data_IF_842748675922
#
_entry.id   IF_842748675922
#
_cell.length_a   1.000
_cell.length_b   1.000
_cell.length_c   1.000
_cell.angle_alpha   90.00
_cell.angle_beta   90.00
_cell.angle_gamma   90.00
#
_symmetry.space_group_name_H-M   'P 1'
#
loop_
_entity.id
_entity.type
_entity.pdbx_description
1 polymer ?
#
# COMPACT_ATOMS: atom_id res chain seq x y z
N UNK A 1 25.64 8.25 23.87
CA UNK A 1 24.49 8.36 24.72
C UNK A 1 23.61 8.99 23.34
N UNK A 2 22.19 8.36 23.55
CA UNK A 2 21.29 8.33 23.23
C UNK A 2 20.72 9.90 23.29
N UNK A 3 20.36 10.52 21.91
CA UNK A 3 19.79 12.43 21.74
C UNK A 3 18.46 11.81 21.37
N UNK A 4 17.88 12.12 21.95
CA UNK A 4 16.71 12.10 21.83
C UNK A 4 16.20 13.48 20.76
N UNK A 5 15.53 12.80 19.57
CA UNK A 5 15.55 14.06 18.58
C UNK A 5 13.90 13.77 18.03
N UNK A 6 13.39 14.85 17.41
CA UNK A 6 11.48 14.85 16.78
C UNK A 6 11.66 14.44 15.60
N UNK A 7 11.16 13.55 15.26
CA UNK A 7 10.70 12.61 14.00
C UNK A 7 9.41 13.46 13.49
N UNK A 8 9.56 13.91 12.34
CA UNK A 8 8.14 14.06 11.49
C UNK A 8 8.08 13.63 10.84
N UNK A 9 7.33 13.22 9.71
CA UNK A 9 6.46 12.20 8.88
C UNK A 9 5.10 12.53 8.64
N UNK A 10 4.90 12.89 7.27
CA UNK A 10 3.43 12.91 6.54
C UNK A 10 3.44 12.49 4.84
N UNK A 11 2.27 11.72 4.66
CA UNK A 11 2.31 11.49 2.95
C UNK A 11 2.12 13.01 2.54
N UNK A 12 2.52 13.01 0.82
CA UNK A 12 2.44 13.78 -0.04
C UNK A 12 1.36 13.41 -1.08
N UNK A 13 1.47 14.43 -1.84
CA UNK A 13 0.69 13.40 -3.02
C UNK A 13 2.14 13.74 -4.10
N UNK A 14 2.21 11.79 -5.21
CA UNK A 14 2.70 12.39 -6.07
C UNK A 14 2.72 13.31 -7.28
N UNK A 15 3.89 13.79 -7.89
CA UNK A 15 3.69 13.73 -9.37
C UNK A 15 3.65 12.69 -10.21
N UNK A 16 2.59 12.26 -10.44
CA UNK A 16 2.12 11.58 -11.60
C UNK A 16 2.67 11.33 -12.83
N UNK A 17 2.57 12.85 -13.21
CA UNK A 17 3.26 13.12 -14.76
C UNK A 17 4.71 12.55 -14.96
N UNK A 18 5.33 12.62 -14.02
CA UNK A 18 6.92 12.32 -13.17
C UNK A 18 6.73 11.02 -13.80
N UNK A 19 6.11 10.15 -12.76
CA UNK A 19 6.25 8.65 -12.70
C UNK A 19 5.54 8.18 -14.11
N UNK A 20 4.67 8.72 -14.69
CA UNK A 20 4.22 8.17 -16.40
C UNK A 20 5.05 8.52 -17.32
N UNK A 21 5.95 9.76 -17.13
CA UNK A 21 7.40 10.18 -18.01
C UNK A 21 8.38 8.65 -17.85
N UNK A 22 8.26 8.34 -16.67
CA UNK A 22 9.20 7.17 -16.56
C UNK A 22 8.70 5.76 -16.57
N UNK A 23 7.77 5.74 -17.44
CA UNK A 23 7.49 4.57 -16.99
C UNK A 23 7.29 3.49 -15.65
N UNK A 24 6.58 4.56 -14.73
CA UNK A 24 6.66 4.33 -13.60
C UNK A 24 5.70 4.18 -13.29
N UNK A 25 4.82 3.52 -11.65
CA UNK A 25 3.66 3.87 -11.30
C UNK A 25 3.97 3.97 -9.92
N UNK A 26 3.42 4.93 -8.32
CA UNK A 26 3.40 4.60 -7.28
C UNK A 26 2.47 3.32 -6.96
N UNK A 27 3.34 2.94 -6.26
CA UNK A 27 3.16 1.59 -5.48
C UNK A 27 2.62 1.57 -4.21
N UNK A 28 2.64 2.72 -3.11
CA UNK A 28 1.95 3.50 -2.19
C UNK A 28 2.30 4.71 -2.09
N UNK A 29 1.67 4.97 -1.06
CA UNK A 29 2.40 6.92 -0.13
C UNK A 29 3.21 7.15 -0.43
N UNK A 30 3.82 8.52 -1.30
CA UNK A 30 5.30 9.11 -0.71
C UNK A 30 4.91 9.89 0.21
N UNK A 31 5.97 9.64 1.23
CA UNK A 31 6.63 9.99 2.56
C UNK A 31 7.28 10.88 2.53
N UNK A 32 7.20 12.09 2.78
CA UNK A 32 7.93 13.25 3.76
C UNK A 32 8.84 13.02 4.85
N UNK A 33 10.00 12.61 5.22
CA UNK A 33 10.48 12.33 6.27
C UNK A 33 11.61 13.33 7.03
N UNK A 34 11.25 14.12 8.18
CA UNK A 34 12.06 15.17 8.24
C UNK A 34 12.52 14.70 9.92
N UNK A 35 13.70 15.13 10.35
CA UNK A 35 13.89 15.42 11.90
C UNK A 35 15.03 16.90 11.68
N UNK A 36 15.51 16.99 13.13
CA UNK A 36 16.95 17.66 13.24
C UNK A 36 18.58 16.82 13.09
N UNK A 37 17.90 15.72 13.15
CA UNK A 37 18.93 14.38 13.15
C UNK A 37 18.82 14.06 12.07
N UNK A 38 19.85 14.23 11.23
CA UNK A 38 20.09 13.26 9.71
C UNK A 38 20.31 11.97 9.74
N UNK A 39 21.35 11.85 11.07
CA UNK A 39 21.40 9.91 11.32
C UNK A 39 20.33 9.89 12.10
N UNK A 40 19.45 9.92 12.59
CA UNK A 40 17.78 9.93 13.32
C UNK A 40 17.78 8.27 12.80
N UNK A 41 17.71 8.24 11.37
CA UNK A 41 16.81 7.06 10.63
C UNK A 41 18.26 6.52 9.60
N UNK A 42 18.36 5.51 10.20
CA UNK A 42 19.36 4.28 9.40
C UNK A 42 18.62 4.04 8.15
N UNK A 43 17.01 3.09 8.60
CA UNK A 43 16.23 2.17 7.57
C UNK A 43 14.91 3.22 7.61
N UNK A 44 14.08 2.71 6.52
CA UNK A 44 13.00 2.34 6.56
C UNK A 44 11.97 1.92 5.88
N UNK A 45 11.13 1.38 6.89
CA UNK A 45 9.82 0.23 6.18
C UNK A 45 8.61 0.99 5.28
N UNK A 46 9.09 0.40 3.98
CA UNK A 46 7.69 1.15 3.46
C UNK A 46 6.31 0.12 3.02
N UNK A 47 5.29 0.24 3.45
CA UNK A 47 4.50 -0.49 3.16
C UNK A 47 3.64 -0.76 1.88
N UNK A 48 3.48 -2.12 1.51
CA UNK A 48 2.64 -2.17 -0.01
C UNK A 48 2.16 -3.62 0.14
N UNK A 49 1.08 -3.74 -1.19
CA UNK A 49 0.36 -4.13 -2.04
C UNK A 49 -0.01 -5.44 -2.05
N UNK A 50 1.70 -6.03 -2.65
CA UNK A 50 2.18 -6.64 -3.92
C UNK A 50 2.02 -8.08 -2.73
N UNK A 51 1.69 -9.42 -3.54
CA UNK A 51 1.16 -10.78 -3.06
C UNK A 51 2.73 -11.06 -3.23
N UNK A 52 2.91 -12.65 -3.03
CA UNK A 52 3.88 -13.31 -2.67
C UNK A 52 4.78 -13.66 -4.47
N UNK A 53 3.35 -14.17 -5.26
CA UNK A 53 3.50 -14.08 -6.67
C UNK A 53 4.08 -13.08 -7.47
N UNK A 54 3.89 -11.81 -6.98
CA UNK A 54 4.79 -10.30 -7.33
C UNK A 54 6.45 -10.44 -6.70
N UNK A 55 6.50 -10.57 -5.34
CA UNK A 55 7.77 -10.73 -4.69
C UNK A 55 8.74 -11.36 -5.59
N UNK A 56 8.35 -12.37 -6.19
CA UNK A 56 9.25 -13.06 -6.93
C UNK A 56 9.59 -12.82 -8.45
N UNK A 57 8.92 -11.55 -8.91
CA UNK A 57 9.39 -11.05 -10.28
C UNK A 57 10.51 -9.36 -9.79
N UNK A 58 11.85 -10.10 -9.49
CA UNK A 58 13.09 -9.09 -9.57
C UNK A 58 12.66 -7.87 -10.21
N UNK A 59 12.94 -6.90 -9.09
CA UNK A 59 12.85 -5.57 -9.04
C UNK A 59 11.44 -4.93 -10.22
N UNK A 60 10.49 -5.71 -9.42
CA UNK A 60 8.81 -5.30 -9.93
C UNK A 60 8.75 -3.86 -8.82
N UNK A 61 9.28 -3.75 -7.51
CA UNK A 61 9.26 -2.96 -7.01
C UNK A 61 10.61 -1.93 -6.46
N UNK A 62 10.29 -1.03 -6.56
CA UNK A 62 11.62 0.18 -6.35
C UNK A 62 11.39 0.84 -5.34
N UNK A 63 12.45 1.63 -4.99
CA UNK A 63 11.99 2.80 -3.79
C UNK A 63 12.38 4.02 -4.98
N UNK A 64 12.18 5.01 -4.52
CA UNK A 64 12.30 6.38 -4.86
C UNK A 64 12.58 7.18 -4.13
N UNK A 65 13.44 8.10 -4.02
CA UNK A 65 13.97 8.70 -3.02
C UNK A 65 14.34 10.32 -3.66
N UNK A 66 13.51 10.90 -3.29
CA UNK A 66 13.61 12.36 -3.94
C UNK A 66 14.26 13.43 -3.28
N UNK A 67 14.82 14.09 -3.58
CA UNK A 67 15.80 15.42 -2.92
C UNK A 67 15.49 16.28 -3.70
N UNK A 68 15.99 18.05 -3.25
CA UNK A 68 15.83 18.72 -4.14
C UNK A 68 17.04 18.91 -4.79
N UNK A 69 18.10 17.91 -5.23
CA UNK A 69 18.70 17.58 -6.26
C UNK A 69 18.40 16.46 -7.05
N UNK A 70 17.23 16.41 -7.11
CA UNK A 70 16.13 15.12 -8.08
C UNK A 70 16.09 14.07 -7.36
N UNK A 71 15.41 13.23 -8.45
CA UNK A 71 14.81 11.85 -8.62
C UNK A 71 15.92 10.57 -8.21
N UNK A 72 16.25 10.07 -7.39
CA UNK A 72 17.17 8.61 -7.53
C UNK A 72 16.28 7.23 -7.44
N UNK A 73 16.62 6.01 -7.84
CA UNK A 73 16.41 5.07 -7.27
C UNK A 73 17.05 4.22 -6.72
N UNK A 74 16.68 3.68 -5.06
CA UNK A 74 17.14 3.24 -4.11
C UNK A 74 16.87 1.79 -4.67
N UNK A 75 17.50 0.68 -4.50
CA UNK A 75 17.60 -0.30 -4.75
C UNK A 75 17.34 -1.33 -3.38
N UNK A 76 15.88 -1.96 -2.90
CA UNK A 76 15.52 -2.27 -1.88
C UNK A 76 16.50 -3.19 -0.74
N UNK A 77 17.07 -3.30 0.32
CA UNK A 77 17.74 -4.31 1.06
C UNK A 77 17.13 -5.30 1.23
N UNK A 78 15.46 -5.51 1.43
CA UNK A 78 14.76 -6.23 1.28
C UNK A 78 13.32 -6.03 0.98
N UNK A 79 12.96 -6.76 0.81
CA UNK A 79 11.33 -7.07 0.24
C UNK A 79 10.35 -8.18 0.80
N UNK A 80 9.56 -8.28 1.62
CA UNK A 80 8.87 -8.89 2.69
C UNK A 80 7.80 -9.12 2.03
N UNK A 81 6.82 -9.70 2.79
CA UNK A 81 5.08 -9.93 2.31
C UNK A 81 4.39 -8.30 2.50
N UNK A 82 4.98 -7.68 3.63
CA UNK A 82 4.05 -6.21 4.05
C UNK A 82 4.87 -5.17 3.80
N UNK A 83 6.19 -4.74 3.68
CA UNK A 83 7.17 -4.03 3.46
C UNK A 83 8.03 -3.82 2.73
N UNK A 84 8.68 -3.24 1.73
CA UNK A 84 10.27 -2.87 1.44
C UNK A 84 11.19 -2.40 2.92
N UNK A 85 12.44 -2.66 2.86
CA UNK A 85 13.24 -2.04 3.39
C UNK A 85 14.08 -1.48 2.57
N UNK A 86 14.51 -0.28 3.11
CA UNK A 86 15.57 0.40 2.30
C UNK A 86 16.29 1.26 3.16
N UNK A 87 17.53 1.52 3.36
CA UNK A 87 18.36 2.62 3.76
C UNK A 87 17.98 3.74 3.67
N UNK A 88 17.98 4.81 4.38
CA UNK A 88 17.73 6.37 4.07
C UNK A 88 19.23 6.77 4.16
N UNK A 89 20.15 7.01 3.10
CA UNK A 89 21.06 8.08 2.64
C UNK A 89 20.80 9.84 3.06
N UNK A 90 19.53 10.11 3.21
CA UNK A 90 19.58 11.54 4.11
C UNK A 90 17.78 11.87 4.21
N UNK A 91 17.35 12.58 5.08
CA UNK A 91 16.01 12.55 5.33
C UNK A 91 15.26 13.21 4.37
N UNK A 92 14.54 12.78 3.70
CA UNK A 92 13.85 13.81 2.35
C UNK A 92 12.45 13.04 2.01
N UNK A 93 11.83 13.08 0.78
CA UNK A 93 10.90 12.61 0.08
C UNK A 93 11.03 10.61 -0.38
N UNK A 94 10.39 10.23 0.06
CA UNK A 94 10.59 8.47 -0.17
C UNK A 94 9.43 7.77 -0.14
N UNK A 95 9.36 7.00 -1.49
CA UNK A 95 8.18 6.03 -1.96
C UNK A 95 8.04 4.97 -2.47
N UNK A 96 7.21 3.84 -2.92
CA UNK A 96 7.61 2.80 -3.63
C UNK A 96 6.81 2.92 -4.86
N UNK A 97 8.01 2.59 -6.26
CA UNK A 97 7.05 3.04 -7.66
C UNK A 97 7.42 0.92 -8.23
N UNK A 98 6.68 1.21 -8.80
CA UNK A 98 6.34 -0.28 -9.72
C UNK A 98 6.69 0.00 -11.09
N UNK A 99 7.11 -1.21 -12.10
CA UNK A 99 7.71 -1.18 -13.26
C UNK A 99 6.05 -1.02 -14.08
N UNK A 100 5.58 -0.16 -14.87
CA UNK A 100 4.68 -0.36 -15.11
C UNK A 100 4.40 -1.77 -16.00
N UNK A 101 5.67 -1.83 -16.67
CA UNK A 101 5.57 -2.86 -17.87
C UNK A 101 5.34 -4.09 -17.14
N UNK A 102 6.17 -4.40 -16.05
CA UNK A 102 6.67 -6.07 -15.38
C UNK A 102 4.71 -6.02 -14.71
N UNK A 103 4.40 -4.71 -14.17
CA UNK A 103 3.32 -5.34 -13.56
C UNK A 103 2.19 -5.50 -14.20
N UNK A 104 2.18 -4.93 -15.91
CA UNK A 104 1.10 -5.42 -16.50
C UNK A 104 1.10 -6.94 -17.15
N UNK A 105 2.31 -7.49 -16.71
CA UNK A 105 2.48 -9.30 -17.14
C UNK A 105 2.17 -10.02 -15.59
N UNK A 106 2.00 -9.21 -14.68
CA UNK A 106 1.66 -10.06 -13.64
C UNK A 106 0.23 -10.27 -13.49
N UNK A 107 -0.70 -10.17 -14.53
CA UNK A 107 -1.78 -10.31 -14.70
C UNK A 107 -2.83 -11.39 -13.70
N UNK A 108 -2.35 -11.77 -12.33
CA UNK A 108 -3.29 -12.68 -11.29
C UNK A 108 -2.89 -11.77 -10.16
N UNK A 109 -4.22 -10.84 -9.75
CA UNK A 109 -4.73 -10.71 -8.66
C UNK A 109 -5.54 -11.62 -7.83
N UNK A 110 -4.72 -12.18 -6.36
CA UNK A 110 -5.40 -12.85 -5.81
C UNK A 110 -6.23 -12.11 -4.92
N UNK A 111 -7.47 -11.88 -4.78
CA UNK A 111 -8.53 -10.79 -3.88
C UNK A 111 -9.39 -11.94 -3.47
N UNK A 112 -10.21 -11.36 -2.31
CA UNK A 112 -10.83 -11.27 -1.27
C UNK A 112 -12.96 -10.53 -1.89
N UNK A 113 -13.61 -11.64 -1.67
CA UNK A 113 -14.85 -10.11 -2.05
C UNK A 113 -15.65 -10.27 -0.66
N UNK A 114 -15.79 -9.25 0.32
CA UNK A 114 -16.69 -9.02 1.23
C UNK A 114 -17.84 -8.28 0.59
N UNK A 115 -19.18 -9.23 1.40
CA UNK A 115 -20.60 -8.68 1.16
C UNK A 115 -21.14 -8.44 1.99
N UNK A 116 -21.20 -7.03 2.27
CA UNK A 116 -22.55 -6.74 3.20
C UNK A 116 -23.56 -6.44 2.60
N UNK A 117 -25.09 -6.86 3.29
CA UNK A 117 -26.26 -6.78 2.98
C UNK A 117 -26.87 -5.58 4.40
N UNK A 118 -26.95 -4.66 3.83
CA UNK A 118 -27.82 -3.41 4.53
C UNK A 118 -29.35 -3.27 4.35
N UNK A 119 -30.61 -2.95 5.14
CA UNK A 119 -31.87 -2.88 5.47
C UNK A 119 -31.80 -1.20 6.34
N UNK A 120 -31.35 -0.01 5.20
CA UNK A 120 -31.11 1.00 6.23
C UNK A 120 -33.05 1.46 7.00
N UNK A 121 -33.80 1.33 5.61
CA UNK A 121 -35.14 1.83 5.95
C UNK A 121 -36.26 0.09 6.05
N UNK A 122 -35.64 -0.51 6.31
CA UNK A 122 -36.77 -2.09 6.29
C UNK A 122 -37.33 -2.27 4.61
N UNK A 123 -37.61 -1.52 3.69
CA UNK A 123 -37.97 -1.88 2.70
C UNK A 123 -37.17 -1.63 1.34
N UNK A 124 -35.64 -1.29 1.82
CA UNK A 124 -34.47 -1.43 1.08
C UNK A 124 -33.81 -2.41 1.09
N UNK A 125 -33.01 -2.97 0.36
CA UNK A 125 -31.90 -3.63 0.77
C UNK A 125 -30.94 -3.06 -0.03
N UNK A 126 -29.62 -2.89 0.73
CA UNK A 126 -28.72 -1.94 -0.11
C UNK A 126 -27.34 -3.59 0.25
N UNK A 127 -27.03 -3.97 -1.18
CA UNK A 127 -25.42 -4.84 -1.62
C UNK A 127 -24.16 -3.99 -1.26
N UNK A 128 -23.31 -3.44 -0.35
CA UNK A 128 -22.38 -3.57 -0.35
C UNK A 128 -21.04 -4.55 -0.51
N UNK A 129 -20.30 -4.27 -1.74
CA UNK A 129 -19.19 -5.20 -2.17
C UNK A 129 -17.79 -4.50 -2.32
N UNK A 130 -17.35 -5.12 -1.14
CA UNK A 130 -15.86 -4.62 -1.21
C UNK A 130 -14.73 -5.49 -1.83
N UNK A 131 -13.83 -5.24 -2.78
CA UNK A 131 -13.29 -5.66 -3.00
C UNK A 131 -11.51 -5.50 -2.26
N UNK A 132 -11.23 -6.94 -1.73
CA UNK A 132 -9.54 -6.35 -1.32
C UNK A 132 -8.82 -7.44 -1.52
N UNK A 133 -7.54 -6.80 -1.10
CA UNK A 133 -6.32 -7.85 -1.74
C UNK A 133 -6.48 -8.53 -0.53
N UNK A 134 -5.69 -9.82 -0.75
CA UNK A 134 -6.06 -11.21 0.52
C UNK A 134 -5.08 -10.93 1.70
N UNK A 135 -3.90 -10.39 1.39
CA UNK A 135 -3.08 -9.70 2.31
C UNK A 135 -4.06 -8.23 3.59
N UNK A 136 -5.20 -8.10 3.52
CA UNK A 136 -5.79 -7.41 4.11
C UNK A 136 -6.49 -8.46 5.12
N UNK A 137 -6.18 -8.20 6.56
CA UNK A 137 -7.03 -8.85 7.36
C UNK A 137 -8.34 -8.44 7.64
N UNK A 138 -8.87 -9.84 7.10
CA UNK A 138 -10.38 -9.40 7.16
C UNK A 138 -11.64 -8.92 8.16
N UNK A 139 -11.03 -9.53 9.45
CA UNK A 139 -11.49 -9.54 10.63
C UNK A 139 -11.42 -7.55 11.03
N UNK A 140 -10.18 -7.00 10.97
CA UNK A 140 -10.00 -5.59 11.20
C UNK A 140 -11.48 -4.84 10.18
N UNK A 141 -11.23 -5.15 9.07
CA UNK A 141 -12.17 -4.14 8.15
C UNK A 141 -13.77 -4.43 8.48
N UNK A 142 -14.02 -5.97 8.78
CA UNK A 142 -15.68 -6.45 8.53
C UNK A 142 -15.80 -5.79 10.24
N UNK A 143 -14.88 -5.03 11.35
CA UNK A 143 -15.22 -4.70 12.83
C UNK A 143 -15.57 -3.22 12.17
N UNK A 144 -14.85 -2.42 11.52
CA UNK A 144 -15.01 -1.29 11.23
C UNK A 144 -16.00 -1.00 10.31
N UNK A 145 -16.63 -1.62 9.74
CA UNK A 145 -17.71 -1.61 8.73
C UNK A 145 -18.95 -2.02 9.90
N UNK A 146 -18.87 -2.62 10.74
CA UNK A 146 -20.16 -3.26 11.60
C UNK A 146 -20.33 -2.53 13.00
N UNK A 147 -19.68 -1.67 13.07
CA UNK A 147 -19.61 -0.86 13.85
C UNK A 147 -20.44 0.54 13.90
N UNK A 148 -20.25 0.63 12.49
CA UNK A 148 -20.64 2.37 11.43
C UNK A 148 -22.20 1.84 11.79
N UNK A 149 -22.86 0.74 11.22
CA UNK A 149 -24.18 0.62 10.61
C UNK A 149 -24.65 -0.56 10.97
N UNK A 150 -24.51 -1.54 11.90
CA UNK A 150 -25.71 -2.69 12.57
C UNK A 150 -25.58 -3.53 11.47
N UNK A 151 -24.67 -4.14 10.47
CA UNK A 151 -24.30 -4.66 9.52
C UNK A 151 -24.05 -6.66 9.57
N UNK A 152 -24.98 -6.83 8.75
CA UNK A 152 -24.44 -8.68 8.88
C UNK A 152 -23.66 -8.62 7.37
N UNK A 153 -22.63 -9.12 7.88
CA UNK A 153 -21.36 -9.45 6.38
C UNK A 153 -21.23 -10.49 6.47
N UNK A 154 -20.88 -11.31 5.03
CA UNK A 154 -20.78 -12.16 4.69
C UNK A 154 -19.25 -12.34 4.18
N UNK A 155 -18.50 -13.63 4.81
CA UNK A 155 -16.93 -13.30 3.98
C UNK A 155 -17.08 -14.01 2.96
N UNK A 156 -16.76 -13.84 1.46
CA UNK A 156 -16.62 -14.82 0.40
C UNK A 156 -15.06 -14.56 -0.56
N UNK A 157 -14.96 -15.77 -0.53
CA UNK A 157 -13.54 -16.58 -1.52
C UNK A 157 -13.77 -16.32 -2.87
N UNK A 158 -15.09 -16.59 -3.32
CA UNK A 158 -15.25 -16.53 -4.80
C UNK A 158 -16.51 -15.88 -5.39
N UNK A 159 -16.44 -15.18 -6.36
CA UNK A 159 -17.87 -14.31 -6.99
C UNK A 159 -19.08 -15.60 -7.30
N UNK A 160 -18.55 -16.78 -7.23
CA UNK A 160 -19.51 -17.63 -7.56
C UNK A 160 -20.82 -18.24 -6.72
N UNK A 161 -19.74 -17.72 -5.30
CA UNK A 161 -20.83 -18.26 -4.06
C UNK A 161 -21.73 -17.10 -3.77
N UNK A 162 -21.87 -16.09 -4.25
CA UNK A 162 -22.85 -15.25 -4.51
C UNK A 162 -23.86 -15.03 -5.41
N UNK A 163 -23.99 -16.38 -6.17
CA UNK A 163 -24.86 -16.14 -7.26
C UNK A 163 -25.88 -17.91 -6.88
N UNK A 164 -26.56 -18.24 -5.66
CA UNK A 164 -27.13 -19.09 -5.40
C UNK A 164 -28.24 -19.07 -4.75
#
# INVERSE_FOLDING_TARGET
MAQETELLYRTVPWDESLLQSAGKKAAGPLFDVKSSDEAAICQLHLPHSETEDALLLDGLLSVVHITDEGLSILEPLEVTHTHVVVKVPHLSLYGLIIDTFKWLIKRRIKGQILVFLRTPSGEEQILDVHLLQNNVHVEEHVFLSAETDGIKGKHITQLKDLLR
#
